data_IF_937296799216
#
_entry.id   IF_937296799216
#
_cell.length_a   1.000
_cell.length_b   1.000
_cell.length_c   1.000
_cell.angle_alpha   90.00
_cell.angle_beta   90.00
_cell.angle_gamma   90.00
#
_symmetry.space_group_name_H-M   'P 1'
#
loop_
_entity.id
_entity.type
_entity.pdbx_description
1 polymer ?
#
# COMPACT_ATOMS: atom_id res chain seq x y z
N UNK A 1 -1.12 -17.75 -25.60
CA UNK A 1 -0.36 -18.11 -24.75
C UNK A 1 0.39 -17.13 -24.02
N UNK A 2 0.55 -17.41 -22.50
CA UNK A 2 2.10 -16.38 -22.32
C UNK A 2 3.35 -17.22 -22.47
N UNK A 3 4.02 -15.92 -22.55
CA UNK A 3 5.48 -16.42 -23.13
C UNK A 3 6.05 -17.41 -22.33
N UNK A 4 6.61 -18.94 -22.47
CA UNK A 4 7.19 -19.72 -21.63
C UNK A 4 8.46 -19.06 -21.30
N UNK A 5 9.28 -18.19 -21.81
CA UNK A 5 10.34 -17.64 -21.49
C UNK A 5 10.22 -16.36 -20.75
N UNK A 6 9.23 -16.32 -19.89
CA UNK A 6 8.67 -14.75 -19.79
C UNK A 6 8.99 -15.01 -17.94
N UNK A 7 9.14 -16.17 -17.45
CA UNK A 7 9.91 -16.23 -15.63
C UNK A 7 7.98 -16.79 -15.51
N UNK A 8 7.59 -16.73 -14.14
CA UNK A 8 6.39 -16.58 -13.21
C UNK A 8 5.79 -15.63 -13.68
N UNK A 9 4.30 -15.68 -13.53
CA UNK A 9 3.26 -14.54 -14.08
C UNK A 9 3.75 -13.06 -12.67
N UNK A 10 3.86 -12.24 -13.57
CA UNK A 10 4.45 -11.31 -12.02
C UNK A 10 2.51 -10.93 -11.32
N UNK A 11 2.85 -11.49 -10.07
CA UNK A 11 1.54 -11.12 -9.36
C UNK A 11 0.05 -12.26 -10.06
N UNK A 12 0.20 -12.69 -10.62
CA UNK A 12 -0.64 -13.37 -11.41
C UNK A 12 -2.06 -13.52 -10.95
N UNK A 13 -1.85 -13.76 -9.35
CA UNK A 13 -2.87 -14.33 -8.03
C UNK A 13 -3.23 -13.22 -7.27
N UNK A 14 -2.77 -11.79 -7.23
CA UNK A 14 -2.84 -10.93 -6.25
C UNK A 14 -3.74 -9.98 -7.04
N UNK A 15 -4.94 -9.52 -6.49
CA UNK A 15 -5.67 -8.12 -6.85
C UNK A 15 -4.87 -7.07 -6.18
N UNK A 16 -4.48 -6.64 -4.94
CA UNK A 16 -3.26 -5.98 -4.37
C UNK A 16 -1.99 -6.02 -4.04
N UNK A 17 -0.97 -5.66 -4.23
CA UNK A 17 0.42 -5.82 -4.22
C UNK A 17 0.59 -5.72 -2.49
N UNK A 18 -0.22 -6.03 -1.65
CA UNK A 18 -0.22 -6.03 0.09
C UNK A 18 -1.36 -6.78 0.36
N UNK A 19 -0.78 -7.20 1.69
CA UNK A 19 -1.84 -7.93 2.47
C UNK A 19 -3.28 -7.08 2.79
N UNK A 20 -4.15 -7.42 1.81
CA UNK A 20 -5.28 -6.33 1.61
C UNK A 20 -6.87 -6.57 1.01
N UNK A 21 -7.68 -7.21 1.83
CA UNK A 21 -8.69 -8.21 1.25
C UNK A 21 -10.08 -7.24 0.85
N UNK A 22 -10.64 -7.62 -0.41
CA UNK A 22 -11.21 -6.88 -1.24
C UNK A 22 -12.57 -5.68 -0.65
N UNK A 23 -13.00 -6.63 0.71
CA UNK A 23 -13.90 -6.04 2.17
C UNK A 23 -12.88 -4.61 2.25
N UNK A 24 -12.11 -4.64 2.45
CA UNK A 24 -10.89 -3.76 3.07
C UNK A 24 -10.84 -2.38 2.52
N UNK A 25 -10.26 -3.19 0.94
CA UNK A 25 -10.12 -2.56 -0.05
C UNK A 25 -11.43 -1.30 -0.46
N UNK A 26 -12.79 -1.77 -0.41
CA UNK A 26 -14.23 -1.35 -0.70
C UNK A 26 -14.35 -0.01 -0.07
N UNK A 27 -13.93 -0.13 1.70
CA UNK A 27 -13.97 0.69 2.72
C UNK A 27 -13.05 1.42 2.63
N UNK A 28 -11.97 1.34 2.14
CA UNK A 28 -10.95 2.46 2.32
C UNK A 28 -11.13 3.14 0.85
N UNK A 29 -11.66 3.01 0.05
CA UNK A 29 -11.97 3.46 -1.09
C UNK A 29 -13.29 4.13 -1.20
N UNK A 30 -14.30 3.83 -0.29
CA UNK A 30 -15.46 4.70 -0.59
C UNK A 30 -15.21 6.00 0.24
N UNK A 31 -14.09 5.40 1.59
CA UNK A 31 -13.80 6.39 2.35
C UNK A 31 -12.66 7.86 1.78
N UNK A 32 -12.17 7.60 0.88
CA UNK A 32 -11.25 8.02 -0.09
C UNK A 32 -12.69 8.80 -1.37
N UNK A 33 -13.01 8.21 -1.45
CA UNK A 33 -14.25 8.96 -2.38
C UNK A 33 -15.21 9.90 -2.18
N UNK A 34 -15.14 9.80 -0.29
CA UNK A 34 -16.30 10.05 0.36
C UNK A 34 -15.68 11.81 0.80
N UNK A 35 -14.52 11.87 0.39
CA UNK A 35 -13.87 13.40 0.12
C UNK A 35 -13.84 14.50 -1.01
N UNK A 36 -14.78 13.48 -1.79
CA UNK A 36 -15.23 13.97 -3.31
C UNK A 36 -14.06 14.54 -4.21
N UNK A 37 -12.44 13.64 -4.02
CA UNK A 37 -11.34 14.58 -4.58
C UNK A 37 -11.18 14.53 -5.92
N UNK A 38 -10.84 15.51 -6.78
CA UNK A 38 -10.40 16.06 -8.40
C UNK A 38 -9.01 15.57 -8.53
N UNK A 39 -8.33 15.45 -7.81
CA UNK A 39 -7.06 14.25 -8.21
C UNK A 39 -6.41 13.49 -7.02
N UNK A 40 -6.44 12.33 -7.44
CA UNK A 40 -5.42 11.41 -6.88
C UNK A 40 -4.10 11.10 -7.29
N UNK A 41 -3.29 11.00 -6.22
CA UNK A 41 -1.92 10.52 -6.57
C UNK A 41 -1.50 9.30 -5.84
N UNK A 42 -1.01 7.71 -6.36
CA UNK A 42 -0.85 7.07 -5.77
C UNK A 42 0.92 7.30 -5.65
N UNK A 43 1.58 6.83 -4.69
CA UNK A 43 2.94 7.16 -4.71
C UNK A 43 3.63 5.87 -4.51
N UNK A 44 4.32 4.92 -5.27
CA UNK A 44 4.54 3.58 -5.35
C UNK A 44 3.59 2.70 -5.73
N UNK A 45 2.82 2.89 -6.55
CA UNK A 45 1.24 2.47 -6.87
C UNK A 45 1.53 1.14 -7.20
N UNK A 46 2.57 0.38 -7.53
CA UNK A 46 2.34 -1.11 -8.82
C UNK A 46 1.68 -1.08 -10.06
N UNK A 47 0.82 -1.78 -10.00
CA UNK A 47 -0.27 -1.60 -10.76
C UNK A 47 -2.02 -1.38 -10.85
N UNK A 48 -1.42 -0.34 -9.37
CA UNK A 48 -2.63 0.86 -9.02
C UNK A 48 -4.23 0.72 -8.84
N UNK A 49 -3.97 -0.61 -8.63
CA UNK A 49 -5.75 -1.12 -8.74
C UNK A 49 -6.41 0.10 -7.75
N UNK A 50 -5.99 0.26 -6.48
CA UNK A 50 -6.82 1.38 -5.01
C UNK A 50 -7.13 2.44 -6.30
N UNK A 51 -6.12 3.31 -6.68
CA UNK A 51 -5.91 4.46 -7.71
C UNK A 51 -7.15 4.04 -8.79
N UNK A 52 -7.26 2.97 -9.44
CA UNK A 52 -8.18 2.71 -10.28
C UNK A 52 -10.00 2.58 -9.74
N UNK A 53 -9.80 1.69 -8.54
CA UNK A 53 -11.24 1.77 -7.78
C UNK A 53 -11.78 3.17 -6.76
N UNK A 54 -10.90 4.47 -6.90
CA UNK A 54 -11.10 5.52 -6.48
C UNK A 54 -11.62 6.48 -7.74
N UNK A 55 -10.90 6.36 -8.79
CA UNK A 55 -11.09 6.89 -9.73
C UNK A 55 -13.04 6.56 -10.46
N UNK A 56 -12.81 5.25 -10.19
CA UNK A 56 -14.20 4.61 -10.77
C UNK A 56 -15.50 4.88 -9.73
N UNK A 57 -15.26 5.50 -8.74
CA UNK A 57 -15.94 5.85 -7.76
C UNK A 57 -16.69 7.30 -7.82
N UNK A 58 -15.54 7.92 -8.14
CA UNK A 58 -15.39 9.44 -8.42
C UNK A 58 -15.37 9.64 -10.08
N UNK A 59 -16.60 9.81 -10.32
CA UNK A 59 -16.52 10.36 -12.18
C UNK A 59 -15.46 11.62 -12.41
N UNK A 60 -15.60 12.85 -11.82
CA UNK A 60 -15.02 13.92 -11.91
C UNK A 60 -13.43 13.90 -11.49
N UNK A 61 -12.81 12.95 -10.71
CA UNK A 61 -11.94 12.68 -10.35
C UNK A 61 -10.69 12.11 -11.28
N UNK A 62 -9.04 12.97 -11.43
CA UNK A 62 -7.97 12.13 -12.81
C UNK A 62 -7.15 11.78 -11.59
N UNK A 63 -5.99 10.67 -11.59
CA UNK A 63 -5.18 10.00 -11.09
C UNK A 63 -3.70 10.59 -11.65
N UNK A 64 -2.74 10.13 -10.69
CA UNK A 64 -1.73 9.88 -11.46
C UNK A 64 -1.17 8.12 -10.45
N UNK A 65 -1.14 7.08 -10.96
CA UNK A 65 -0.05 6.26 -10.64
C UNK A 65 1.76 6.91 -10.73
N UNK A 66 2.63 6.39 -9.47
CA UNK A 66 3.90 6.26 -9.90
C UNK A 66 4.83 5.60 -9.38
N UNK A 67 5.48 4.40 -10.42
CA UNK A 67 6.34 3.45 -10.02
C UNK A 67 7.44 2.89 -10.33
N UNK A 68 8.36 2.39 -10.04
CA UNK A 68 9.64 1.99 -10.79
C UNK A 68 9.67 0.65 -11.68
N UNK A 69 7.91 -0.13 -11.78
CA UNK A 69 7.69 -1.35 -12.15
C UNK A 69 7.64 -1.06 -13.46
N UNK A 70 7.86 -1.35 -14.72
CA UNK A 70 7.12 -1.13 -16.06
C UNK A 70 6.49 -2.45 -15.99
N UNK A 71 6.92 -3.25 -15.91
CA UNK A 71 5.61 -4.47 -15.73
C UNK A 71 4.10 -4.06 -14.98
N UNK A 72 4.50 -3.53 -14.01
CA UNK A 72 3.36 -3.30 -13.29
C UNK A 72 2.35 -2.16 -13.49
N UNK A 73 3.47 -1.04 -14.08
CA UNK A 73 2.57 0.03 -14.78
C UNK A 73 1.99 -0.45 -16.08
N UNK A 74 2.70 -1.57 -17.50
CA UNK A 74 1.97 -1.68 -18.02
C UNK A 74 0.51 -2.49 -17.76
N UNK A 75 -0.06 -3.58 -16.64
CA UNK A 75 -0.65 -4.15 -15.94
C UNK A 75 -1.78 -3.14 -16.00
N UNK A 76 -1.14 -1.94 -15.05
CA UNK A 76 -2.63 -0.86 -14.56
C UNK A 76 -2.77 -0.13 -16.09
N UNK A 77 -2.32 -0.07 -16.96
CA UNK A 77 -2.61 0.18 -18.11
C UNK A 77 -3.57 -0.25 -18.96
N UNK A 78 -3.77 -1.23 -18.33
CA UNK A 78 -4.73 -2.45 -18.99
C UNK A 78 -5.69 -2.82 -18.46
N UNK A 79 -5.76 -2.49 -16.89
CA UNK A 79 -7.02 -2.62 -16.09
C UNK A 79 -7.33 -1.00 -16.62
N UNK A 80 -6.81 0.07 -16.57
CA UNK A 80 -7.29 1.18 -17.29
C UNK A 80 -8.00 1.56 -18.32
N UNK A 81 -7.52 0.71 -18.69
CA UNK A 81 -8.23 0.59 -20.47
C UNK A 81 -10.00 -0.21 -20.23
N UNK A 82 -9.43 -1.60 -19.52
CA UNK A 82 -10.50 -2.46 -19.22
C UNK A 82 -11.96 -1.73 -18.67
N UNK A 83 -11.79 -0.95 -17.82
CA UNK A 83 -12.17 0.10 -16.43
C UNK A 83 -12.66 1.32 -17.77
N UNK A 84 -12.47 1.45 -18.82
CA UNK A 84 -12.33 3.12 -19.45
C UNK A 84 -12.36 3.69 -18.29
N UNK A 85 -11.00 4.03 -17.68
CA UNK A 85 -10.56 4.92 -17.15
C UNK A 85 -9.04 5.70 -17.98
N UNK A 86 -8.78 5.04 -19.33
CA UNK A 86 -7.43 5.78 -19.73
C UNK A 86 -7.19 6.95 -19.58
N UNK A 87 -8.43 8.10 -20.08
CA UNK A 87 -8.17 9.53 -20.21
C UNK A 87 -8.11 10.31 -19.18
N UNK A 88 -8.41 9.48 -17.58
CA UNK A 88 -8.47 9.90 -16.02
C UNK A 88 -7.29 9.38 -16.02
N UNK A 89 -6.47 8.61 -15.75
CA UNK A 89 -5.35 8.45 -15.26
C UNK A 89 -3.96 7.78 -16.02
N UNK A 90 -3.23 8.17 -15.28
CA UNK A 90 -1.18 8.80 -16.20
C UNK A 90 -0.81 7.82 -15.24
N UNK A 91 -0.09 6.77 -15.79
CA UNK A 91 1.15 5.58 -15.28
C UNK A 91 2.23 6.06 -15.04
N UNK A 92 3.38 6.39 -14.55
CA UNK A 92 4.40 7.25 -15.27
C UNK A 92 5.83 6.25 -14.11
N UNK A 93 6.56 5.90 -14.89
CA UNK A 93 7.51 5.16 -14.36
C UNK A 93 9.08 6.25 -13.66
N UNK A 94 9.21 6.19 -12.92
CA UNK A 94 9.87 6.93 -12.18
C UNK A 94 9.95 6.32 -10.23
N UNK A 95 10.72 6.62 -9.73
CA UNK A 95 11.24 6.93 -8.22
C UNK A 95 10.02 7.72 -7.52
N UNK A 96 9.64 7.12 -6.71
CA UNK A 96 8.34 7.52 -6.03
C UNK A 96 8.91 9.23 -4.82
N UNK A 97 10.11 8.89 -4.44
CA UNK A 97 11.05 9.79 -4.08
C UNK A 97 10.86 10.97 -4.88
N UNK A 98 11.56 10.99 -6.38
CA UNK A 98 11.77 12.06 -7.05
C UNK A 98 10.61 12.29 -8.21
N UNK A 99 9.97 12.25 -8.24
CA UNK A 99 9.01 11.99 -8.85
C UNK A 99 8.22 14.04 -8.87
N UNK A 100 8.30 14.40 -9.16
CA UNK A 100 7.85 15.84 -9.44
C UNK A 100 6.38 15.65 -9.28
N UNK A 101 5.58 15.91 -8.63
CA UNK A 101 4.08 16.16 -8.83
C UNK A 101 3.52 17.01 -7.88
N UNK A 102 2.34 17.72 -8.58
CA UNK A 102 1.49 18.29 -8.14
C UNK A 102 0.60 17.80 -6.94
N UNK A 103 0.30 18.99 -5.91
CA UNK A 103 -0.22 18.64 -4.89
C UNK A 103 -1.73 18.20 -5.05
N UNK A 104 -2.15 16.34 -4.33
CA UNK A 104 -3.11 15.99 -4.87
C UNK A 104 -4.33 16.52 -3.84
N UNK A 105 -5.90 15.98 -3.97
CA UNK A 105 -6.86 16.09 -3.12
C UNK A 105 -6.62 14.75 -2.04
N UNK A 106 -6.39 13.68 -2.81
CA UNK A 106 -5.93 12.12 -2.11
C UNK A 106 -4.70 11.91 -2.80
N UNK A 107 -3.84 11.38 -1.56
CA UNK A 107 -2.46 10.69 -1.70
C UNK A 107 -2.86 9.41 -1.24
N UNK A 108 -1.96 8.04 -1.84
CA UNK A 108 -2.23 6.81 -1.52
C UNK A 108 -0.30 6.43 -1.25
N UNK A 109 -0.23 5.90 -0.49
CA UNK A 109 1.13 4.99 -0.21
C UNK A 109 0.90 3.70 0.13
N UNK A 110 1.18 3.06 -0.12
CA UNK A 110 0.67 1.52 0.47
C UNK A 110 1.63 0.61 0.22
N UNK A 111 2.53 0.23 1.37
CA UNK A 111 3.46 -0.66 1.02
C UNK A 111 4.86 -0.11 0.49
N UNK A 112 5.12 0.99 0.15
CA UNK A 112 5.77 1.55 -0.56
C UNK A 112 6.62 2.52 0.25
N UNK A 113 6.96 2.81 1.46
CA UNK A 113 7.86 3.39 2.35
C UNK A 113 8.94 3.65 1.93
N UNK A 114 9.48 2.52 1.81
CA UNK A 114 11.04 1.61 1.47
C UNK A 114 11.56 2.43 0.61
N UNK A 115 10.45 3.17 -0.39
CA UNK A 115 11.30 4.30 -1.65
C UNK A 115 11.22 5.17 -1.13
N UNK A 116 10.78 5.84 -0.27
CA UNK A 116 11.41 7.01 0.40
C UNK A 116 12.75 6.78 1.58
N UNK A 117 12.98 5.84 1.79
CA UNK A 117 14.15 5.55 2.98
C UNK A 117 13.45 4.54 4.05
N UNK A 118 12.42 5.64 4.83
CA UNK A 118 12.00 5.28 5.98
C UNK A 118 10.17 5.34 6.01
N UNK A 119 9.49 4.69 6.98
CA UNK A 119 7.84 5.36 7.40
C UNK A 119 8.39 7.43 7.15
N UNK A 120 9.38 7.51 8.45
CA UNK A 120 9.12 9.02 8.85
C UNK A 120 9.81 9.96 7.57
N UNK A 121 10.87 9.17 6.58
CA UNK A 121 11.16 9.83 5.07
C UNK A 121 9.96 9.83 4.45
N UNK A 122 9.14 8.95 3.51
CA UNK A 122 7.71 8.89 3.42
C UNK A 122 7.08 10.13 3.65
N UNK A 123 6.66 10.03 5.43
CA UNK A 123 5.87 10.88 5.47
C UNK A 123 5.32 12.14 5.45
N UNK A 124 7.27 12.56 5.35
CA UNK A 124 7.31 14.20 5.72
C UNK A 124 7.38 14.54 3.81
N UNK A 125 8.02 13.63 3.02
CA UNK A 125 8.05 13.77 1.79
C UNK A 125 6.40 13.44 1.16
N UNK A 126 5.69 13.18 1.29
CA UNK A 126 4.00 12.81 1.25
C UNK A 126 3.51 14.17 1.74
N UNK A 127 3.67 14.67 2.77
CA UNK A 127 3.17 15.97 3.15
C UNK A 127 2.91 17.11 2.38
N UNK A 128 3.84 17.65 1.43
CA UNK A 128 3.56 18.60 0.46
C UNK A 128 2.92 18.37 -0.25
N UNK A 129 2.93 17.01 -1.18
CA UNK A 129 1.82 16.44 -2.30
C UNK A 129 0.55 16.50 -1.63
N UNK A 130 -0.02 16.81 -0.58
CA UNK A 130 -1.12 16.69 -0.20
C UNK A 130 -1.77 18.12 -0.19
N UNK A 131 -2.98 18.56 -0.53
CA UNK A 131 -3.44 20.22 -0.55
C UNK A 131 -4.38 20.47 0.82
N UNK A 132 -4.17 21.67 1.17
CA UNK A 132 -4.86 21.22 2.70
C UNK A 132 -6.20 20.86 2.98
N UNK A 133 -6.18 19.64 3.96
CA UNK A 133 -7.54 19.03 4.16
C UNK A 133 -7.26 18.01 3.05
N UNK A 134 -6.36 17.73 2.41
CA UNK A 134 -6.24 16.44 1.50
C UNK A 134 -6.84 15.21 2.20
N UNK A 135 -6.14 14.33 1.92
CA UNK A 135 -6.90 12.55 2.70
C UNK A 135 -5.25 11.87 2.19
N UNK A 136 -4.73 11.53 3.12
CA UNK A 136 -3.39 10.46 2.93
C UNK A 136 -3.94 9.06 3.42
N UNK A 137 -3.90 7.95 2.13
CA UNK A 137 -3.90 6.52 3.10
C UNK A 137 -2.61 6.12 2.98
N UNK A 138 -2.02 5.64 3.80
CA UNK A 138 -0.69 5.26 4.51
C UNK A 138 -0.70 3.93 4.91
N UNK A 139 0.38 3.14 4.93
CA UNK A 139 0.44 1.97 5.11
C UNK A 139 1.61 1.02 4.99
N UNK A 140 2.48 0.41 6.13
CA UNK A 140 3.71 0.21 6.19
C UNK A 140 3.27 -1.15 6.86
N UNK A 141 4.51 -1.58 6.83
CA UNK A 141 4.82 -3.06 7.81
C UNK A 141 5.00 -2.21 8.98
N UNK A 142 4.76 -3.30 10.36
CA UNK A 142 4.52 -3.12 11.36
C UNK A 142 4.55 -4.80 12.17
N UNK A 143 5.67 -4.64 13.29
CA UNK A 143 5.79 -5.48 14.29
C UNK A 143 4.70 -5.56 15.35
N UNK A 144 3.58 -6.59 14.95
CA UNK A 144 2.58 -6.68 15.92
C UNK A 144 3.32 -7.65 17.57
N UNK A 145 4.54 -8.16 17.30
CA UNK A 145 5.27 -8.74 18.54
C UNK A 145 6.94 -7.95 18.02
N UNK A 146 7.71 -8.19 19.26
CA UNK A 146 8.94 -7.61 19.26
C UNK A 146 9.79 -8.81 18.17
N UNK A 147 10.74 -8.10 17.11
CA UNK A 147 11.13 -9.28 16.48
C UNK A 147 12.47 -10.02 17.03
N UNK A 148 12.96 -11.05 16.51
CA UNK A 148 14.12 -11.75 16.72
C UNK A 148 15.11 -10.99 16.24
N UNK A 149 16.45 -10.64 16.75
CA UNK A 149 17.58 -10.32 15.58
C UNK A 149 17.66 -10.57 14.41
N UNK A 150 17.50 -11.94 14.23
CA UNK A 150 17.70 -12.90 12.56
C UNK A 150 16.68 -12.02 12.03
N UNK A 151 15.42 -11.42 12.09
CA UNK A 151 14.36 -11.19 11.59
C UNK A 151 14.41 -9.81 11.15
N UNK A 152 15.02 -9.08 12.00
CA UNK A 152 15.37 -7.25 11.88
C UNK A 152 16.87 -7.25 10.69
N UNK A 153 17.65 -8.48 10.68
CA UNK A 153 18.55 -9.13 9.59
C UNK A 153 17.63 -9.03 8.26
N UNK A 154 17.50 -10.26 8.21
CA UNK A 154 16.24 -10.75 7.20
C UNK A 154 15.57 -9.63 6.43
N UNK A 155 15.23 -8.41 6.96
CA UNK A 155 13.62 -7.68 6.73
C UNK A 155 14.56 -6.46 6.57
N UNK A 156 15.75 -6.09 6.75
CA UNK A 156 16.47 -4.44 6.69
C UNK A 156 16.05 -3.96 5.18
N UNK A 157 15.68 -4.85 4.39
CA UNK A 157 15.35 -4.47 2.76
C UNK A 157 14.35 -3.07 3.32
N UNK A 158 13.14 -3.87 4.00
CA UNK A 158 11.68 -2.85 4.84
C UNK A 158 12.00 -1.75 5.45
N UNK A 159 13.63 -1.21 5.59
CA UNK A 159 13.87 0.04 6.57
C UNK A 159 13.54 -0.85 7.94
N UNK A 160 13.46 0.91 8.61
CA UNK A 160 12.87 0.60 10.40
C UNK A 160 11.87 0.36 10.15
N UNK A 161 11.40 -1.49 10.61
CA UNK A 161 10.10 -1.62 10.94
C UNK A 161 9.82 -1.38 12.63
N UNK A 162 8.51 -0.27 12.74
CA UNK A 162 8.45 -0.07 14.18
C UNK A 162 7.11 -0.53 14.25
N UNK A 163 6.44 -0.68 15.76
CA UNK A 163 4.91 -1.10 16.02
C UNK A 163 3.53 -0.22 15.56
N UNK A 164 2.70 -0.29 15.42
CA UNK A 164 1.28 0.31 15.17
C UNK A 164 1.22 1.57 15.92
N UNK A 165 1.88 1.47 16.72
CA UNK A 165 1.80 3.29 18.05
C UNK A 165 2.71 4.30 17.52
N UNK A 166 4.24 3.53 16.89
CA UNK A 166 4.92 4.02 16.43
C UNK A 166 4.89 4.78 15.00
N UNK A 167 4.07 3.81 14.24
CA UNK A 167 4.03 4.49 12.57
C UNK A 167 3.19 5.58 12.84
N UNK A 168 1.95 5.67 14.08
CA UNK A 168 1.24 6.85 14.09
C UNK A 168 2.25 8.18 14.91
N UNK A 169 2.31 7.62 15.64
CA UNK A 169 3.65 9.13 16.22
C UNK A 169 4.51 9.80 15.33
N UNK A 170 4.65 8.73 14.50
CA UNK A 170 5.90 9.45 13.00
C UNK A 170 4.81 10.36 11.94
N UNK A 171 3.73 9.88 11.90
CA UNK A 171 2.46 10.73 10.92
C UNK A 171 2.25 11.71 11.68
N UNK A 172 1.97 12.07 13.20
CA UNK A 172 1.39 12.99 13.83
C UNK A 172 2.38 14.15 13.69
N UNK A 173 3.27 13.44 14.20
CA UNK A 173 5.14 14.58 13.78
C UNK A 173 5.26 14.90 13.01
N UNK A 174 4.84 14.28 11.75
CA UNK A 174 4.85 14.95 10.08
C UNK A 174 3.82 15.95 9.87
N UNK A 175 3.25 15.91 10.94
CA UNK A 175 1.90 16.81 10.66
C UNK A 175 0.88 16.29 10.28
N UNK A 176 0.32 15.50 10.33
CA UNK A 176 -0.86 14.58 9.62
C UNK A 176 -1.86 14.32 10.78
N UNK A 177 -2.97 14.03 11.09
CA UNK A 177 -3.91 13.53 12.28
C UNK A 177 -4.42 12.62 11.51
N UNK A 178 -4.17 11.34 12.61
CA UNK A 178 -5.34 10.54 11.88
C UNK A 178 -7.11 10.24 12.39
N UNK A 179 -7.06 9.68 11.26
CA UNK A 179 -8.85 9.26 10.91
C UNK A 179 -9.61 8.25 11.12
N UNK A 180 -8.38 7.25 11.17
CA UNK A 180 -8.47 5.72 11.07
C UNK A 180 -7.41 4.97 11.31
N UNK A 181 -7.07 4.46 12.01
CA UNK A 181 -6.10 3.54 12.40
C UNK A 181 -6.43 2.16 12.29
N UNK A 182 -5.88 1.10 11.79
CA UNK A 182 -5.83 0.03 11.84
C UNK A 182 -4.80 -1.41 11.30
N UNK A 183 -4.87 -2.34 11.49
CA UNK A 183 -3.55 -3.55 10.62
C UNK A 183 -4.14 -4.44 9.91
N UNK A 184 -3.55 -5.15 8.80
CA UNK A 184 -3.76 -6.37 8.46
C UNK A 184 -3.77 -7.02 9.40
N UNK A 185 -5.38 -8.18 9.13
CA UNK A 185 -5.75 -9.49 9.70
C UNK A 185 -4.64 -10.22 9.39
N UNK A 186 -4.67 -11.69 10.04
CA UNK A 186 -3.65 -12.62 9.47
C UNK A 186 -4.18 -13.65 8.69
N UNK A 187 -5.54 -13.43 8.15
CA UNK A 187 -6.04 -13.81 6.78
C UNK A 187 -5.37 -13.11 5.94
N UNK A 188 -5.73 -11.90 6.05
CA UNK A 188 -5.01 -10.83 4.81
C UNK A 188 -3.41 -10.98 3.97
N UNK A 189 -2.56 -11.84 5.61
CA UNK A 189 -0.95 -12.26 5.11
C UNK A 189 -1.64 -13.33 4.58
N UNK A 190 -2.20 -14.47 4.84
CA UNK A 190 -2.41 -15.25 4.58
C UNK A 190 -2.41 -15.72 2.98
N UNK A 191 -3.79 -14.53 2.69
CA UNK A 191 -4.34 -14.89 1.47
C UNK A 191 -3.35 -14.14 0.17
N UNK A 192 -2.83 -13.04 0.96
CA UNK A 192 -1.61 -12.34 0.16
C UNK A 192 -0.28 -13.30 -0.32
N UNK A 193 0.48 -13.77 0.99
CA UNK A 193 1.59 -15.04 0.57
C UNK A 193 1.35 -16.10 -0.06
N UNK A 194 -0.30 -16.41 -0.17
CA UNK A 194 -0.25 -17.87 -0.53
C UNK A 194 -0.48 -17.17 -2.10
N UNK A 195 -1.10 -15.99 -2.11
CA UNK A 195 -1.23 -15.75 -4.08
C UNK A 195 0.46 -15.51 -4.16
N UNK A 196 1.20 -14.64 -3.89
CA UNK A 196 2.47 -14.45 -4.70
C UNK A 196 3.01 -15.73 -4.68
N UNK A 197 2.68 -16.74 -3.55
CA UNK A 197 3.77 -18.42 -3.95
C UNK A 197 3.37 -18.51 -4.93
N UNK A 198 1.66 -18.77 -5.15
CA UNK A 198 0.43 -19.33 -6.54
C UNK A 198 1.42 -19.45 -7.54
N UNK A 199 1.96 -18.08 -8.16
CA UNK A 199 2.52 -17.55 -9.17
C UNK A 199 3.54 -18.08 -9.52
N UNK A 200 4.25 -18.81 -8.40
CA UNK A 200 5.61 -19.37 -9.03
C UNK A 200 5.45 -20.46 -8.76
N UNK A 201 4.86 -21.46 -8.11
CA UNK A 201 4.31 -22.80 -8.14
C UNK A 201 3.54 -23.49 -9.42
N UNK A 202 2.82 -22.68 -9.70
CA UNK A 202 1.88 -22.71 -10.94
C UNK A 202 2.74 -22.78 -12.24
N UNK A 203 3.71 -21.69 -12.29
CA UNK A 203 4.75 -21.49 -12.98
C UNK A 203 5.66 -22.73 -13.38
N UNK A 204 6.20 -23.14 -11.69
CA UNK A 204 7.21 -24.50 -11.76
C UNK A 204 6.42 -25.68 -12.31
N UNK A 205 5.42 -25.96 -12.00
CA UNK A 205 4.14 -26.70 -12.43
C UNK A 205 4.17 -27.38 -14.26
N UNK A 206 4.27 -26.23 -15.14
CA UNK A 206 4.09 -26.08 -16.41
C UNK A 206 6.12 -26.10 -17.03
N UNK A 207 6.72 -25.69 -16.03
CA UNK A 207 7.67 -25.09 -16.59
C UNK A 207 9.10 -26.03 -15.59
N UNK A 208 8.92 -27.91 -15.67
CA UNK A 208 9.51 -28.21 -15.06
C UNK A 208 11.39 -28.77 -15.20
N UNK A 209 11.41 -28.38 -16.78
CA UNK A 209 12.19 -28.30 -17.53
C UNK A 209 13.20 -27.44 -18.01
N UNK A 210 12.37 -26.06 -17.21
CA UNK A 210 13.34 -24.58 -18.00
C UNK A 210 14.33 -24.64 -17.11
N UNK A 211 15.77 -23.94 -17.84
CA UNK A 211 16.73 -24.07 -17.31
C UNK A 211 16.83 -23.18 -15.44
N UNK A 212 16.02 -22.40 -15.81
CA UNK A 212 16.06 -21.26 -14.34
C UNK A 212 14.88 -21.94 -13.32
N UNK A 213 14.33 -23.28 -13.92
CA UNK A 213 13.01 -23.96 -12.60
C UNK A 213 13.87 -24.07 -11.23
N UNK A 214 15.16 -24.46 -11.20
CA UNK A 214 15.69 -24.82 -10.28
C UNK A 214 16.04 -23.49 -9.54
N UNK A 215 15.95 -22.71 -10.14
CA UNK A 215 16.23 -20.81 -8.92
C UNK A 215 15.00 -20.65 -8.69
N UNK A 216 13.88 -20.51 -9.22
CA UNK A 216 12.62 -20.41 -8.97
C UNK A 216 12.49 -20.81 -7.80
N UNK A 217 12.75 -22.66 -7.55
CA UNK A 217 11.92 -23.41 -6.84
C UNK A 217 12.65 -23.16 -5.49
N UNK A 218 14.38 -22.92 -5.83
CA UNK A 218 14.75 -22.29 -4.24
C UNK A 218 14.38 -21.11 -3.56
N UNK A 219 13.85 -20.11 -4.80
CA UNK A 219 13.42 -19.09 -4.15
C UNK A 219 12.05 -18.91 -3.69
N UNK A 220 11.06 -19.63 -4.03
CA UNK A 220 9.94 -20.32 -3.68
C UNK A 220 10.19 -20.58 -2.56
N UNK A 221 10.53 -21.61 -2.48
CA UNK A 221 11.12 -22.54 -1.01
C UNK A 221 11.63 -21.44 0.10
N UNK A 222 12.66 -20.78 -0.22
CA UNK A 222 12.97 -19.47 0.79
C UNK A 222 12.29 -18.84 1.24
N UNK A 223 11.24 -18.23 0.24
CA UNK A 223 10.25 -17.05 0.75
C UNK A 223 9.21 -18.30 1.78
N UNK A 224 8.89 -18.75 1.57
CA UNK A 224 7.77 -19.82 2.41
C UNK A 224 8.40 -19.65 3.50
N UNK A 225 9.29 -20.37 3.54
CA UNK A 225 10.01 -21.01 5.06
C UNK A 225 10.10 -19.46 6.12
N UNK A 226 10.85 -18.05 5.21
CA UNK A 226 11.19 -16.90 5.56
C UNK A 226 9.24 -16.61 6.07
N UNK A 227 8.50 -16.68 5.15
CA UNK A 227 6.95 -16.21 5.66
C UNK A 227 6.16 -17.63 6.73
N UNK A 228 6.68 -18.69 6.69
CA UNK A 228 5.67 -19.73 7.71
C UNK A 228 6.47 -19.93 8.92
N UNK A 229 8.11 -19.59 8.83
CA UNK A 229 9.10 -19.72 10.14
C UNK A 229 9.27 -18.60 10.92
N UNK A 230 9.56 -17.26 9.63
CA UNK A 230 10.06 -16.76 10.38
C UNK A 230 8.77 -15.02 10.84
N UNK A 231 8.11 -14.58 9.39
CA UNK A 231 7.15 -13.22 10.18
C UNK A 231 5.64 -13.57 10.29
N UNK A 232 5.78 -14.74 10.14
CA UNK A 232 4.02 -14.77 9.66
C UNK A 232 3.34 -14.99 11.24
N UNK A 233 4.02 -15.09 12.46
CA UNK A 233 3.40 -14.99 13.52
C UNK A 233 3.77 -13.31 14.50
N UNK A 234 4.51 -12.87 13.60
CA UNK A 234 4.67 -10.84 14.38
C UNK A 234 4.04 -9.96 13.29
N UNK A 235 4.02 -10.31 12.15
CA UNK A 235 3.24 -9.29 11.33
C UNK A 235 1.98 -9.51 11.23
N UNK A 236 1.60 -10.47 11.46
CA UNK A 236 -0.26 -10.20 11.88
C UNK A 236 -0.63 -10.62 12.91
N UNK A 237 -1.70 -9.51 13.11
CA UNK A 237 -2.09 -9.59 14.71
C UNK A 237 -2.82 -10.70 15.02
N UNK A 238 -2.47 -11.68 16.45
CA UNK A 238 -2.92 -12.79 16.81
C UNK A 238 -4.21 -12.64 16.95
N UNK A 239 -5.41 -12.91 16.65
CA UNK A 239 -6.67 -12.66 17.64
C UNK A 239 -6.16 -14.07 18.92
N UNK A 240 -5.83 -13.13 19.95
CA UNK A 240 -6.23 -13.99 20.89
C UNK A 240 -7.36 -14.86 20.84
N UNK A 241 -7.56 -15.83 22.50
CA UNK A 241 -9.00 -16.90 22.26
C UNK A 241 -10.01 -15.39 22.30
N UNK A 242 -10.30 -15.77 21.28
CA UNK A 242 -11.92 -14.92 20.96
C UNK A 242 -12.64 -14.31 22.54
N UNK A 243 -12.69 -12.96 22.39
CA UNK A 243 -13.34 -12.23 23.52
C UNK A 243 -14.22 -11.50 22.22
N UNK A 244 -15.71 -12.02 21.95
CA UNK A 244 -16.38 -11.23 20.99
C UNK A 244 -16.36 -9.31 21.15
N UNK A 245 -15.16 -9.17 20.75
CA UNK A 245 -15.47 -7.38 20.76
C UNK A 245 -15.86 -6.59 19.19
N UNK A 246 -17.08 -6.72 19.91
CA UNK A 246 -17.66 -5.52 18.91
C UNK A 246 -16.40 -4.45 18.12
N UNK A 247 -16.39 -4.48 17.39
CA UNK A 247 -15.59 -3.54 16.52
C UNK A 247 -14.30 -3.66 16.17
N UNK A 248 -14.39 -3.75 14.49
CA UNK A 248 -13.22 -4.09 13.63
C UNK A 248 -12.22 -3.16 13.69
N UNK A 249 -11.01 -3.63 13.55
CA UNK A 249 -9.87 -2.58 13.01
C UNK A 249 -9.94 -1.73 11.92
N UNK A 250 -9.96 -0.43 12.03
CA UNK A 250 -10.30 0.57 10.94
C UNK A 250 -8.81 0.36 10.51
N UNK A 251 -8.29 1.20 9.28
CA UNK A 251 -7.05 1.34 8.19
C UNK A 251 -6.40 2.89 8.76
N UNK A 252 -5.34 3.21 9.18
CA UNK A 252 -4.77 4.52 9.24
C UNK A 252 -5.21 5.22 8.06
N UNK A 253 -6.01 6.61 8.01
CA UNK A 253 -6.26 7.54 7.41
C UNK A 253 -5.40 8.52 8.20
N UNK A 254 -4.80 9.17 7.19
CA UNK A 254 -4.54 10.94 7.55
C UNK A 254 -4.86 11.85 7.06
N UNK A 255 -5.07 12.52 8.16
CA UNK A 255 -5.59 14.25 6.90
C UNK A 255 -4.53 14.79 7.38
N UNK A 256 -4.06 15.97 5.89
CA UNK A 256 -3.31 17.65 6.25
C UNK A 256 -3.67 18.32 7.56
N UNK A 257 -3.47 19.04 8.51
CA UNK A 257 -3.78 19.84 9.28
C UNK A 257 -4.02 21.45 8.30
N UNK A 258 -5.40 21.58 8.15
CA UNK A 258 -5.29 23.37 7.57
C UNK A 258 -4.63 23.82 9.13
N UNK A 259 -3.89 25.07 8.29
CA UNK A 259 -3.15 25.74 9.06
C UNK A 259 -3.89 26.94 8.90
N UNK A 260 -4.93 27.26 8.95
CA UNK A 260 -6.27 28.31 9.41
C UNK A 260 -7.20 28.15 9.67
N UNK A 261 -7.08 27.75 11.41
CA UNK A 261 -8.33 28.03 11.77
C UNK A 261 -7.53 29.38 12.72
N UNK A 262 -7.59 30.61 12.40
CA UNK A 262 -6.87 31.72 13.37
C UNK A 262 -8.58 31.68 14.04
N UNK A 263 -8.63 32.12 15.41
CA UNK A 263 -10.29 32.25 16.18
C UNK A 263 -9.87 33.80 15.49
N UNK A 264 -11.44 34.09 15.08
CA UNK A 264 -11.81 35.21 14.62
C UNK A 264 -11.81 35.80 16.25
N UNK A 265 -10.74 37.03 16.23
CA UNK A 265 -11.01 37.72 17.37
C UNK A 265 -11.61 38.66 17.45
N UNK A 266 -13.44 38.55 18.21
CA UNK A 266 -14.37 39.50 18.75
C UNK A 266 -13.61 40.68 18.57
N UNK A 267 -14.04 41.75 18.02
CA UNK A 267 -14.43 43.36 18.20
C UNK A 267 -15.65 43.10 19.38
N UNK A 268 -15.61 43.41 20.46
CA UNK A 268 -16.28 44.65 20.83
C UNK A 268 -16.14 46.05 20.78
N UNK A 269 -17.01 46.75 19.77
CA UNK A 269 -16.84 48.28 19.81
C UNK A 269 -17.69 48.74 20.81
N UNK A 270 -17.96 49.73 20.83
CA UNK A 270 -17.67 50.52 22.31
C UNK A 270 -19.71 50.54 22.73
#
# INVERSE_FOLDING_TARGET
>A
MPDADAGPGYYAYLTYNVPLSTMRAHRLVAALAAADPRTVLDAGCGWGELLLQVLACVPAASGVGVDTDPRALARGRANADSLGLTDRVRFVEAAAAEATQEPADVVICLGSSQAFGSSADALHALYPLLRPGGRLLFGDAIWERPPTAELIEQLAGLGTVTDLAGVVDIAIDAGFRPLSIGSASRAEWEEFESGYLADWEEWLLGNTKHPDAGHIRAAADAHRDQWLRGYRARLAGDPGPSRPLHRQPRPVRLCRRSADLRPHGGRRGP
#
